data_IF_620724818317
#
_entry.id   IF_620724818317
#
_cell.length_a   1.000
_cell.length_b   1.000
_cell.length_c   1.000
_cell.angle_alpha   90.00
_cell.angle_beta   90.00
_cell.angle_gamma   90.00
#
_symmetry.space_group_name_H-M   'P 1'
#
loop_
_entity.id
_entity.type
_entity.pdbx_description
1 polymer ?
#
# COMPACT_ATOMS: atom_id res chain seq x y z
N UNK A 1 15.82 4.05 0.74
CA UNK A 1 15.93 2.76 -0.33
C UNK A 1 14.42 3.59 -1.37
N UNK A 2 14.54 2.84 -2.16
CA UNK A 2 12.73 2.90 -2.95
C UNK A 2 12.07 1.50 -2.79
N UNK A 3 11.16 1.58 -2.18
CA UNK A 3 9.54 0.68 -1.73
C UNK A 3 8.69 1.16 -2.04
N UNK A 4 8.23 -0.28 -2.89
CA UNK A 4 6.69 -0.60 -3.89
C UNK A 4 5.84 -1.30 -2.61
N UNK A 5 5.08 -0.80 -1.49
CA UNK A 5 3.90 -1.16 -1.09
C UNK A 5 3.06 -1.86 -1.71
N UNK A 6 2.35 -2.73 -2.07
CA UNK A 6 1.17 -3.38 -2.38
C UNK A 6 0.51 -3.61 -1.36
N UNK A 7 -0.92 -2.33 -1.42
CA UNK A 7 -2.26 -2.71 -0.36
C UNK A 7 -3.41 -3.18 -1.16
N UNK A 8 -3.80 -4.07 0.08
CA UNK A 8 -5.05 -4.90 -0.59
C UNK A 8 -5.59 -5.40 0.58
N UNK A 9 -6.21 -3.78 0.99
CA UNK A 9 -7.76 -3.71 2.12
C UNK A 9 -8.63 -2.86 1.39
N UNK A 10 -10.11 -3.47 1.27
CA UNK A 10 -11.12 -2.94 0.82
C UNK A 10 -11.48 -1.57 1.73
N UNK A 11 -11.01 -1.25 3.07
CA UNK A 11 -11.53 -0.02 3.80
C UNK A 11 -10.54 0.75 4.60
N UNK A 12 -10.37 2.11 3.80
CA UNK A 12 -9.48 2.71 4.37
C UNK A 12 -9.63 3.39 5.59
N UNK A 13 -10.52 2.87 6.87
CA UNK A 13 -10.55 3.07 7.82
C UNK A 13 -10.40 1.71 8.57
N UNK A 14 -9.56 0.66 7.73
CA UNK A 14 -8.85 -0.65 8.47
C UNK A 14 -8.04 -0.31 9.64
N UNK A 15 -7.80 -0.95 10.45
CA UNK A 15 -6.53 -1.06 11.07
C UNK A 15 -5.01 -1.48 10.21
N UNK A 16 -4.94 -2.18 9.17
CA UNK A 16 -4.69 -2.33 7.94
C UNK A 16 -3.71 -0.85 7.45
N UNK A 17 -4.97 -0.17 7.37
CA UNK A 17 -4.75 1.15 6.56
C UNK A 17 -4.36 1.85 7.33
N UNK A 18 -4.59 1.82 8.85
CA UNK A 18 -3.40 2.57 10.11
C UNK A 18 -2.21 2.29 9.63
N UNK A 19 -1.74 0.83 9.89
CA UNK A 19 -0.58 0.22 9.37
C UNK A 19 0.39 0.93 8.49
N UNK A 20 -0.40 0.95 7.39
CA UNK A 20 0.19 1.12 5.85
C UNK A 20 0.71 2.83 6.16
N UNK A 21 -0.22 3.96 6.83
CA UNK A 21 -0.13 5.28 6.53
C UNK A 21 1.35 5.14 7.79
N UNK A 22 1.35 4.24 8.87
CA UNK A 22 2.60 4.48 10.12
C UNK A 22 4.06 3.68 9.27
N UNK A 23 3.53 2.87 8.48
CA UNK A 23 4.95 2.43 7.79
C UNK A 23 5.30 3.44 6.52
N UNK A 24 4.33 4.26 5.80
CA UNK A 24 4.91 4.82 5.08
C UNK A 24 5.61 6.16 5.55
N UNK A 25 4.98 6.37 6.82
CA UNK A 25 6.02 7.63 7.91
C UNK A 25 6.95 7.44 7.99
N UNK A 26 7.39 6.09 8.85
CA UNK A 26 8.36 5.72 9.13
C UNK A 26 9.75 5.47 7.33
N UNK A 27 9.28 5.41 6.53
CA UNK A 27 10.20 5.09 5.65
C UNK A 27 10.50 6.51 5.19
N UNK A 28 9.60 7.55 5.19
CA UNK A 28 10.17 9.01 4.69
C UNK A 28 11.09 9.37 6.09
N UNK A 29 10.61 9.22 7.26
CA UNK A 29 11.35 9.50 8.50
C UNK A 29 13.48 9.21 8.53
N UNK A 30 12.92 7.75 7.55
CA UNK A 30 14.26 7.18 7.35
C UNK A 30 15.14 7.74 6.06
N UNK A 31 14.65 8.87 5.76
CA UNK A 31 15.19 9.22 4.37
C UNK A 31 14.84 8.28 2.73
N UNK A 32 14.08 7.40 3.15
CA UNK A 32 13.61 6.68 2.09
C UNK A 32 12.52 6.82 1.12
N UNK A 33 12.37 6.84 -0.56
CA UNK A 33 11.18 7.20 -0.78
C UNK A 33 10.43 5.79 -0.82
N UNK A 34 9.16 5.81 -1.09
CA UNK A 34 7.83 5.22 -1.49
C UNK A 34 6.88 4.87 -2.25
N UNK A 35 6.63 4.29 -2.76
CA UNK A 35 5.24 3.92 -3.89
C UNK A 35 4.12 3.32 -3.36
N UNK A 36 2.95 3.76 -3.25
CA UNK A 36 1.78 2.44 -2.77
C UNK A 36 0.77 1.85 -4.28
N UNK A 37 0.80 0.74 -4.06
CA UNK A 37 -0.41 0.53 -5.22
C UNK A 37 -1.17 -0.28 -4.11
N UNK A 38 -2.44 0.36 -4.07
CA UNK A 38 -3.63 0.29 -3.51
C UNK A 38 -5.11 -0.89 -4.52
N UNK A 39 -4.78 -1.99 -4.30
CA UNK A 39 -5.39 -3.37 -5.40
C UNK A 39 -6.75 -2.43 -5.46
N UNK A 40 -7.23 -2.28 -4.18
CA UNK A 40 -8.69 -2.02 -4.05
C UNK A 40 -9.39 -0.85 -4.39
N UNK A 41 -8.72 0.53 -4.69
CA UNK A 41 -8.36 1.96 -5.44
C UNK A 41 -8.26 1.52 -6.75
N UNK A 42 -7.48 0.76 -7.30
CA UNK A 42 -6.93 0.80 -8.89
C UNK A 42 -7.99 -0.64 -9.30
N UNK A 43 -8.82 -1.18 -8.67
CA UNK A 43 -9.78 -2.26 -8.88
C UNK A 43 -9.31 -3.39 -9.99
N UNK A 44 -7.97 -4.06 -9.24
CA UNK A 44 -7.45 -4.52 -9.79
C UNK A 44 -7.99 -5.80 -10.12
N UNK A 45 -8.09 -6.86 -11.26
CA UNK A 45 -8.27 -8.04 -11.59
C UNK A 45 -7.60 -8.85 -11.24
N UNK A 46 -7.73 -9.86 -9.63
CA UNK A 46 -7.03 -11.03 -9.48
C UNK A 46 -7.34 -11.98 -10.48
N UNK A 47 -8.28 -11.73 -11.39
CA UNK A 47 -8.23 -13.69 -11.78
C UNK A 47 -6.84 -13.51 -13.05
N UNK A 48 -6.24 -14.76 -13.01
CA UNK A 48 -5.19 -15.40 -14.05
C UNK A 48 -6.53 -15.42 -15.24
N UNK A 49 -6.11 -15.12 -16.63
CA UNK A 49 -6.86 -15.60 -17.55
C UNK A 49 -5.72 -16.25 -18.41
N UNK A 50 -6.39 -17.62 -18.92
CA UNK A 50 -5.45 -18.48 -19.67
C UNK A 50 -5.90 -18.07 -21.75
#
# INVERSE_FOLDING_TARGET
MKVLTVYANPNPRSFCHAILEQFSQGLQDAGHTNEVVDLYAIKFNPVLKL
#
